data_IF_339894704167
#
_entry.id   IF_339894704167
#
_cell.length_a   1.000
_cell.length_b   1.000
_cell.length_c   1.000
_cell.angle_alpha   90.00
_cell.angle_beta   90.00
_cell.angle_gamma   90.00
#
_symmetry.space_group_name_H-M   'P 1'
#
loop_
_entity.id
_entity.type
_entity.pdbx_description
1 polymer ?
#
# COMPACT_ATOMS: atom_id res chain seq x y z
N UNK A 1 -0.84 -13.89 -2.34
CA UNK A 1 -2.35 -13.18 -3.17
C UNK A 1 -3.30 -12.49 -2.05
N UNK A 2 -2.84 -12.54 -0.84
CA UNK A 2 -3.54 -11.41 0.30
C UNK A 2 -3.80 -10.07 -0.18
N UNK A 3 -2.12 -9.36 -0.50
CA UNK A 3 -2.33 -8.29 -1.41
C UNK A 3 -3.50 -7.73 -2.10
N UNK A 4 -2.97 -8.89 -3.21
CA UNK A 4 -4.46 -8.51 -4.17
C UNK A 4 -6.03 -8.35 -3.74
N UNK A 5 -6.21 -9.44 -2.69
CA UNK A 5 -7.17 -9.69 -2.82
C UNK A 5 -7.94 -8.19 -1.98
N UNK A 6 -7.08 -7.72 -1.23
CA UNK A 6 -6.92 -6.37 -0.25
C UNK A 6 -7.41 -5.05 -0.95
N UNK A 7 -6.65 -5.28 -2.29
CA UNK A 7 -6.56 -4.50 -3.36
C UNK A 7 -7.93 -4.73 -4.02
N UNK A 8 -8.80 -5.60 -4.10
CA UNK A 8 -10.16 -5.50 -4.93
C UNK A 8 -11.30 -5.30 -3.94
N UNK A 9 -10.72 -5.54 -2.70
CA UNK A 9 -11.95 -5.17 -1.30
C UNK A 9 -11.89 -3.69 -1.54
N UNK A 10 -10.46 -2.80 -1.14
CA UNK A 10 -9.84 -1.15 -1.19
C UNK A 10 -10.99 -0.83 -2.57
N UNK A 11 -10.57 -1.03 -3.51
CA UNK A 11 -11.33 -0.86 -4.94
C UNK A 11 -13.15 -0.78 -4.78
N UNK A 12 -13.50 -1.74 -4.41
CA UNK A 12 -15.16 -1.55 -3.70
C UNK A 12 -15.69 -0.95 -3.26
N UNK A 13 -14.66 -0.67 -2.02
CA UNK A 13 -15.67 0.09 -0.72
C UNK A 13 -14.32 1.63 -1.11
N UNK A 14 -13.99 1.73 -2.06
CA UNK A 14 -13.88 2.78 -2.83
C UNK A 14 -14.76 3.47 -3.72
N UNK A 15 -15.45 2.67 -4.48
CA UNK A 15 -16.32 2.89 -5.14
C UNK A 15 -17.79 2.96 -4.55
N UNK A 16 -18.37 2.31 -3.36
CA UNK A 16 -19.40 2.47 -2.37
C UNK A 16 -19.09 3.96 -1.76
N UNK A 17 -17.73 3.80 -0.95
CA UNK A 17 -17.57 5.40 -0.42
C UNK A 17 -17.76 6.54 -1.13
N UNK A 18 -17.27 6.50 -2.29
CA UNK A 18 -17.50 7.50 -3.03
C UNK A 18 -18.76 7.62 -3.71
N UNK A 19 -19.93 7.09 -3.90
CA UNK A 19 -21.02 6.91 -4.65
C UNK A 19 -22.28 7.74 -3.18
N UNK A 20 -22.01 7.45 -2.25
CA UNK A 20 -22.79 7.38 -0.97
C UNK A 20 -22.64 8.94 -0.69
N UNK A 21 -21.80 9.39 -0.45
CA UNK A 21 -21.52 11.07 -0.24
C UNK A 21 -21.71 11.86 -1.68
N UNK A 22 -21.64 10.99 -2.90
CA UNK A 22 -21.84 11.98 -3.67
C UNK A 22 -23.22 11.99 -4.05
N UNK A 23 -24.03 11.42 -3.47
CA UNK A 23 -25.62 11.25 -3.68
C UNK A 23 -25.93 13.01 -2.33
N UNK A 24 -25.30 13.16 -1.62
CA UNK A 24 -25.68 14.09 -1.01
C UNK A 24 -25.13 15.22 -0.98
N UNK A 25 -24.18 15.41 -2.14
CA UNK A 25 -23.20 16.46 -2.66
C UNK A 25 -24.09 17.50 -3.45
N UNK A 26 -25.45 17.06 -3.42
CA UNK A 26 -26.25 17.76 -4.16
C UNK A 26 -26.83 19.20 -3.20
N UNK A 27 -26.89 18.78 -1.66
CA UNK A 27 -27.33 19.71 -0.91
C UNK A 27 -26.20 20.54 -0.29
N UNK A 28 -26.00 22.18 -0.99
CA UNK A 28 -24.99 22.71 -1.25
C UNK A 28 -24.21 23.01 0.74
N UNK A 29 -25.50 23.05 1.36
CA UNK A 29 -24.41 23.45 2.48
C UNK A 29 -24.47 22.00 3.43
N UNK A 30 -24.81 20.85 2.85
CA UNK A 30 -24.01 19.54 3.55
C UNK A 30 -22.88 19.89 3.84
N UNK A 31 -22.46 19.29 5.36
CA UNK A 31 -21.48 19.15 6.18
C UNK A 31 -20.89 20.62 6.22
N UNK A 32 -21.31 21.83 6.09
CA UNK A 32 -20.84 22.88 5.97
C UNK A 32 -20.10 23.77 4.88
N UNK A 33 -20.56 23.18 3.96
CA UNK A 33 -20.16 23.66 2.53
C UNK A 33 -18.85 22.70 1.64
N UNK A 34 -19.00 23.20 0.59
CA UNK A 34 -17.71 22.77 -0.17
C UNK A 34 -16.57 22.55 0.37
N UNK A 35 -15.77 23.72 1.23
CA UNK A 35 -14.64 23.98 1.33
C UNK A 35 -14.23 23.32 3.26
N UNK A 36 -15.63 22.86 3.46
CA UNK A 36 -15.47 22.11 4.85
C UNK A 36 -14.51 21.45 5.19
N UNK A 37 -14.31 21.17 6.24
CA UNK A 37 -13.11 20.27 6.91
C UNK A 37 -13.69 19.18 6.80
N UNK A 38 -14.62 18.46 7.42
CA UNK A 38 -15.54 17.57 7.00
C UNK A 38 -15.25 16.75 5.55
N UNK A 39 -16.09 17.77 4.68
CA UNK A 39 -16.32 17.47 3.26
C UNK A 39 -15.15 16.88 2.53
N UNK A 40 -13.96 17.50 2.78
CA UNK A 40 -12.41 17.50 2.73
C UNK A 40 -11.77 16.48 2.80
N UNK A 41 -12.11 15.73 4.31
CA UNK A 41 -11.36 14.50 5.00
C UNK A 41 -12.60 13.63 4.32
N UNK A 42 -13.45 12.95 3.97
CA UNK A 42 -14.22 11.72 3.17
C UNK A 42 -13.94 12.15 2.16
N UNK A 43 -13.78 12.90 1.39
CA UNK A 43 -12.67 13.22 -0.24
C UNK A 43 -11.63 12.32 -0.28
N UNK A 44 -11.14 12.73 0.98
CA UNK A 44 -9.42 12.18 1.60
C UNK A 44 -9.75 10.81 1.80
N UNK A 45 -10.66 10.03 2.48
CA UNK A 45 -10.52 9.04 2.64
C UNK A 45 -11.09 7.93 1.73
N UNK A 46 -11.81 8.38 0.07
CA UNK A 46 -12.31 7.92 -0.71
C UNK A 46 -11.32 7.95 -1.52
N UNK A 47 -10.53 8.46 -1.38
CA UNK A 47 -9.11 8.43 -2.32
C UNK A 47 -8.06 7.67 -1.81
N UNK A 48 -7.75 7.83 -0.52
CA UNK A 48 -6.96 6.60 0.09
C UNK A 48 -7.76 5.02 0.00
N UNK A 49 -8.67 4.75 -0.27
CA UNK A 49 -8.73 3.50 -0.58
C UNK A 49 -8.53 2.91 -2.00
N UNK A 50 -8.49 3.70 -3.07
CA UNK A 50 -8.10 3.67 -4.37
C UNK A 50 -6.26 3.74 -4.24
N UNK A 51 -5.92 4.87 -3.73
CA UNK A 51 -4.36 4.81 -3.79
C UNK A 51 -3.53 4.20 -3.02
N UNK A 52 -3.87 3.89 -1.61
CA UNK A 52 -3.69 1.91 -0.92
C UNK A 52 -3.67 0.94 -1.73
N UNK A 53 -4.76 0.78 -2.17
CA UNK A 53 -5.74 -0.44 -3.20
C UNK A 53 -4.33 -0.74 -4.04
N UNK A 54 -4.25 0.60 -5.09
CA UNK A 54 -2.75 0.56 -5.79
C UNK A 54 -1.45 0.03 -5.64
N UNK A 55 -1.21 0.76 -4.62
CA UNK A 55 -0.20 0.22 -3.75
C UNK A 55 -0.04 -1.65 -3.23
N UNK A 56 -1.30 -1.66 -2.79
CA UNK A 56 -1.55 -3.52 -2.38
C UNK A 56 -1.41 -4.32 -3.60
N UNK A 57 -1.95 -3.74 -4.75
CA UNK A 57 -1.85 -4.67 -6.17
C UNK A 57 -0.54 -4.91 -6.54
N UNK A 58 0.18 -3.41 -6.34
CA UNK A 58 1.70 -3.25 -7.08
C UNK A 58 2.44 -4.17 -6.11
N UNK A 59 2.34 -4.07 -4.77
CA UNK A 59 3.37 -5.15 -4.07
C UNK A 59 2.66 -6.54 -4.39
N UNK A 60 1.75 -7.08 -4.58
CA UNK A 60 1.37 -8.62 -4.76
C UNK A 60 1.48 -8.57 -5.61
N UNK A 61 1.52 -7.89 -7.21
CA UNK A 61 1.90 -8.88 -8.18
C UNK A 61 3.22 -8.55 -8.66
N UNK A 62 3.89 -7.40 -7.93
CA UNK A 62 5.39 -7.22 -8.01
C UNK A 62 6.08 -8.79 -7.10
N UNK A 63 6.03 -8.73 -6.31
CA UNK A 63 5.76 -9.79 -5.57
C UNK A 63 5.96 -11.07 -5.99
N UNK A 64 4.91 -11.34 -6.73
CA UNK A 64 4.45 -12.98 -7.42
C UNK A 64 5.70 -13.20 -8.62
N UNK A 65 5.59 -11.91 -9.37
CA UNK A 65 6.71 -11.50 -10.58
C UNK A 65 8.08 -12.24 -10.01
N UNK A 66 8.71 -11.71 -9.29
CA UNK A 66 9.79 -11.53 -8.51
C UNK A 66 9.73 -13.13 -8.02
N UNK A 67 9.38 -13.72 -7.05
CA UNK A 67 9.01 -14.98 -6.67
C UNK A 67 9.88 -13.93 -4.88
N UNK A 68 9.92 -12.59 -4.87
CA UNK A 68 10.04 -12.66 -3.74
C UNK A 68 8.69 -11.92 -2.55
N UNK A 69 9.14 -12.52 -1.51
CA UNK A 69 7.59 -12.83 -0.40
C UNK A 69 8.56 -12.16 0.76
N UNK A 70 7.69 -11.07 1.38
CA UNK A 70 7.61 -9.98 2.18
C UNK A 70 6.28 -9.92 3.07
N UNK A 71 6.26 -11.00 4.27
CA UNK A 71 5.29 -10.75 4.82
C UNK A 71 4.72 -9.75 5.77
N UNK A 72 5.84 -9.50 6.59
CA UNK A 72 6.13 -7.84 7.33
C UNK A 72 5.77 -6.83 6.72
N UNK A 73 5.96 -6.57 5.21
CA UNK A 73 5.86 -5.39 3.78
C UNK A 73 3.90 -5.70 3.78
N UNK A 74 3.66 -7.10 3.49
CA UNK A 74 2.28 -7.57 3.44
C UNK A 74 1.28 -6.88 4.50
N UNK A 75 1.90 -7.52 5.88
CA UNK A 75 0.81 -6.81 6.85
C UNK A 75 0.71 -5.38 7.44
N UNK A 76 2.01 -4.59 6.95
CA UNK A 76 2.03 -3.49 7.64
C UNK A 76 1.39 -2.72 6.10
N UNK A 77 1.52 -2.71 4.83
CA UNK A 77 0.10 -2.38 3.89
C UNK A 77 -0.77 -2.83 3.95
N UNK A 78 -1.46 -3.98 4.48
CA UNK A 78 -2.68 -4.05 5.05
C UNK A 78 -3.05 -3.21 6.13
N UNK A 79 -2.24 -3.47 7.26
CA UNK A 79 -2.47 -2.15 8.25
C UNK A 79 -3.11 -1.02 7.76
N UNK A 80 -2.22 -0.37 7.26
CA UNK A 80 -2.55 0.85 6.52
C UNK A 80 -3.45 0.89 5.73
N UNK A 81 -4.32 0.49 4.72
CA UNK A 81 -5.01 -0.08 4.17
C UNK A 81 -6.54 0.27 4.98
N UNK A 82 -6.36 -0.73 6.36
CA UNK A 82 -7.42 -0.22 7.09
C UNK A 82 -7.24 1.20 7.96
N UNK A 83 -6.66 1.86 8.00
CA UNK A 83 -6.12 2.30 9.51
C UNK A 83 -6.31 4.02 8.18
N UNK A 84 -5.66 3.98 6.78
CA UNK A 84 -5.70 5.62 6.69
C UNK A 84 -6.84 5.80 6.56
N UNK A 85 -8.49 5.37 6.03
CA UNK A 85 -9.67 5.56 5.59
C UNK A 85 -10.72 5.39 6.93
N UNK A 86 -9.86 4.85 7.84
CA UNK A 86 -10.60 5.30 9.15
C UNK A 86 -10.24 6.03 9.75
N UNK A 87 -9.07 6.46 9.91
CA UNK A 87 -8.45 7.79 10.35
C UNK A 87 -9.41 8.88 10.01
N UNK A 88 -9.34 9.25 8.45
CA UNK A 88 -9.85 10.23 7.92
C UNK A 88 -11.45 10.19 8.21
N UNK A 89 -12.17 9.36 7.93
CA UNK A 89 -13.27 9.43 8.68
C UNK A 89 -13.82 9.54 9.51
N UNK A 90 -12.39 9.36 11.13
CA UNK A 90 -12.72 9.72 12.51
C UNK A 90 -12.01 11.28 12.71
N UNK A 91 -11.68 11.63 11.71
CA UNK A 91 -10.78 13.19 11.87
C UNK A 91 -11.78 13.87 11.36
N UNK A 92 -12.66 13.79 10.21
CA UNK A 92 -13.95 14.04 9.65
C UNK A 92 -14.69 14.75 10.90
N UNK A 93 -15.40 13.52 11.74
CA UNK A 93 -16.50 13.91 12.64
C UNK A 93 -15.84 14.80 14.29
N UNK A 94 -14.25 14.04 14.72
CA UNK A 94 -13.48 14.67 15.37
C UNK A 94 -11.94 15.13 15.26
N UNK A 95 -11.74 16.90 14.98
CA UNK A 95 -10.27 16.85 14.46
C UNK A 95 -9.39 16.59 15.81
N UNK A 96 -9.61 16.03 16.57
CA UNK A 96 -8.60 15.57 17.68
C UNK A 96 -7.75 14.45 16.45
N UNK A 97 -8.51 13.47 16.40
CA UNK A 97 -7.61 12.18 15.68
C UNK A 97 -6.79 12.90 14.21
N UNK A 98 -6.56 13.91 13.90
CA UNK A 98 -6.05 14.09 12.94
C UNK A 98 -4.25 13.59 13.28
N UNK A 99 -3.62 13.71 14.22
CA UNK A 99 -2.44 13.39 14.89
C UNK A 99 -2.39 11.87 14.73
N UNK A 100 -3.11 10.82 14.14
CA UNK A 100 -3.61 9.54 14.04
C UNK A 100 -2.91 9.34 12.82
N UNK A 101 -3.00 10.14 11.76
CA UNK A 101 -2.81 10.29 10.69
C UNK A 101 -0.97 9.56 10.38
N UNK A 102 -0.08 9.58 11.32
CA UNK A 102 1.33 9.24 11.46
C UNK A 102 1.21 7.83 11.19
N UNK A 103 0.23 7.24 11.95
CA UNK A 103 -0.03 5.53 12.29
C UNK A 103 0.08 5.07 10.52
N UNK A 104 -1.29 5.35 10.16
CA UNK A 104 -1.30 4.57 8.62
C UNK A 104 0.00 5.24 7.54
N UNK A 105 0.63 6.30 7.15
CA UNK A 105 1.81 6.95 6.72
C UNK A 105 2.67 6.09 7.17
N UNK A 106 2.96 6.24 8.68
CA UNK A 106 4.50 5.37 8.75
C UNK A 106 4.28 3.93 8.37
N UNK A 107 2.79 3.35 8.58
CA UNK A 107 2.85 1.88 8.17
C UNK A 107 3.14 1.64 6.78
N UNK A 108 2.66 2.21 6.15
CA UNK A 108 2.88 2.42 4.21
C UNK A 108 4.04 2.39 4.15
N UNK A 109 4.56 3.53 4.75
CA UNK A 109 6.26 3.86 4.11
C UNK A 109 6.89 2.86 4.61
N UNK A 110 6.95 2.31 5.69
CA UNK A 110 7.45 0.94 6.64
C UNK A 110 7.33 -0.04 5.10
N UNK A 111 6.19 -0.45 4.83
CA UNK A 111 5.56 -1.91 4.13
C UNK A 111 6.75 -1.41 2.41
N UNK A 112 6.79 -0.66 2.28
CA UNK A 112 7.17 0.21 0.86
C UNK A 112 9.05 -0.30 1.27
N UNK A 113 9.32 0.38 2.24
CA UNK A 113 10.94 0.35 2.20
C UNK A 113 11.03 -1.16 2.47
N UNK A 114 10.53 -1.91 3.63
CA UNK A 114 10.95 -3.01 3.71
C UNK A 114 11.06 -4.06 2.42
N UNK A 115 9.54 -3.40 1.48
CA UNK A 115 9.34 -4.73 0.24
C UNK A 115 10.73 -4.10 -0.63
N UNK A 116 10.88 -2.99 -0.95
CA UNK A 116 12.41 -2.22 -1.76
C UNK A 116 13.67 -2.85 -0.73
N UNK A 117 13.42 -3.31 -0.14
CA UNK A 117 14.64 -3.90 0.46
C UNK A 117 14.99 -5.67 0.61
N UNK A 118 13.99 -6.13 0.36
CA UNK A 118 13.75 -7.26 0.20
C UNK A 118 13.74 -7.66 -1.32
N UNK A 119 13.24 -6.59 -2.26
CA UNK A 119 13.90 -6.99 -3.64
C UNK A 119 15.12 -6.80 -3.87
N UNK A 120 15.65 -6.00 -3.53
CA UNK A 120 17.45 -5.63 -3.31
C UNK A 120 17.96 -6.65 -2.81
N UNK A 121 17.28 -7.51 -1.95
CA UNK A 121 18.75 -8.82 -1.33
C UNK A 121 18.05 -9.82 -2.32
N UNK A 122 17.24 -10.41 -2.54
CA UNK A 122 17.15 -11.21 -3.63
C UNK A 122 17.99 -10.85 -5.21
N UNK A 123 17.82 -9.58 -5.50
CA UNK A 123 18.85 -9.67 -6.56
C UNK A 123 20.57 -9.97 -6.61
N UNK A 124 20.76 -9.80 -5.19
CA UNK A 124 22.40 -10.04 -4.80
C UNK A 124 22.36 -11.40 -4.93
N UNK A 125 21.71 -11.96 -4.02
CA UNK A 125 21.96 -13.44 -4.22
C UNK A 125 22.13 -14.36 -5.53
N UNK A 126 21.57 -13.89 -6.34
CA UNK A 126 21.42 -14.37 -7.89
C UNK A 126 21.95 -13.86 -8.35
N UNK A 127 23.14 -12.71 -8.19
CA UNK A 127 24.77 -12.82 -8.55
C UNK A 127 25.58 -13.62 -8.17
N UNK A 128 25.70 -13.77 -6.46
CA UNK A 128 26.52 -14.80 -6.58
C UNK A 128 26.63 -16.38 -6.70
N UNK A 129 24.99 -16.39 -6.94
CA UNK A 129 25.29 -18.18 -7.45
C UNK A 129 25.60 -18.05 -8.90
N UNK A 130 25.75 -16.82 -9.65
CA UNK A 130 25.93 -16.90 -11.15
C UNK A 130 27.96 -16.80 -11.03
N UNK A 131 28.06 -16.05 -9.86
CA UNK A 131 29.59 -15.48 -9.79
C UNK A 131 30.39 -17.04 -9.57
N UNK A 132 29.78 -17.73 -8.75
CA UNK A 132 30.32 -19.17 -8.16
C UNK A 132 30.66 -20.33 -9.28
N UNK A 133 29.71 -20.23 -10.31
CA UNK A 133 29.29 -21.35 -11.53
C UNK A 133 30.19 -20.85 -12.46
N UNK A 134 30.92 -19.49 -12.83
CA UNK A 134 31.46 -19.36 -13.96
C UNK A 134 33.20 -19.73 -13.23
N UNK A 135 33.59 -19.98 -12.01
CA UNK A 135 34.88 -20.27 -11.89
C UNK A 135 35.12 -21.90 -12.73
N UNK A 136 36.35 -21.15 -13.49
CA UNK A 136 36.83 -22.22 -14.82
C UNK A 136 37.64 -23.76 -14.26
N UNK A 137 37.03 -24.72 -14.94
CA UNK A 137 37.95 -25.35 -15.16
C UNK A 137 38.77 -25.59 -15.62
N UNK A 138 39.89 -24.83 -15.43
CA UNK A 138 40.96 -24.35 -15.75
C UNK A 138 41.92 -25.39 -14.74
N UNK A 139 42.24 -26.95 -14.88
CA UNK A 139 43.46 -27.11 -14.76
C UNK A 139 42.84 -28.66 -14.26
N UNK A 140 43.48 -29.40 -15.62
CA UNK A 140 43.96 -30.76 -15.47
C UNK A 140 43.85 -31.44 -17.02
N UNK A 141 44.80 -30.72 -17.58
CA UNK A 141 45.61 -31.31 -18.95
C UNK A 141 46.98 -30.88 -18.42
N UNK A 142 47.60 -31.65 -17.93
CA UNK A 142 49.71 -31.53 -18.18
C UNK A 142 49.45 -33.13 -17.46
N UNK A 143 49.70 -34.00 -18.33
CA UNK A 143 50.74 -35.27 -17.87
C UNK A 143 50.41 -35.77 -19.25
#
# INVERSE_FOLDING_TARGET
>A
MINITAAWIGFLLGCISGAVPGLFFYGYDWLGGYTSWPRRLIRLAHISFFGIGFLNLGLGLTGNVLGVESPIASILMLGGAIAMPTVCYASAFRPAFRHLFFIPAGSVTAAIVLFIASVGGASCSVQDEHGTLSSPLHTQVEL
#
